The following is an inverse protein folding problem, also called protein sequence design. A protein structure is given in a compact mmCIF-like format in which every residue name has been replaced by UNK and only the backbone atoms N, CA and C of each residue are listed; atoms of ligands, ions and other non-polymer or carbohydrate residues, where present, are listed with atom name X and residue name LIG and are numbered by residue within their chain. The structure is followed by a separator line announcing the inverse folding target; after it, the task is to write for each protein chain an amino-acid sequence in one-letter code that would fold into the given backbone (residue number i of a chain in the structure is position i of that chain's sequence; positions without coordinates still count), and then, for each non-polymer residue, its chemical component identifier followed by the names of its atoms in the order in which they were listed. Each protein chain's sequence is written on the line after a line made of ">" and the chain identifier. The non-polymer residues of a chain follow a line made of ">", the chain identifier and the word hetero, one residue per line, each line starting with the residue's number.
data_IF_470808188952
#
_entry.id   IF_470808188952
#
_cell.length_a   1.000
_cell.length_b   1.000
_cell.length_c   1.000
_cell.angle_alpha   90.00
_cell.angle_beta   90.00
_cell.angle_gamma   90.00
#
_symmetry.space_group_name_H-M   'P 1'
#
loop_
_entity.id
_entity.type
_entity.pdbx_description
1 polymer ?
#
# COMPACT_ATOMS: atom_id res chain seq x y z
N UNK A 1 14.07 -10.74 -1.49
CA UNK A 1 12.56 -10.63 -1.71
C UNK A 1 12.43 -11.32 -3.09
N UNK A 2 13.12 -10.65 -4.08
CA UNK A 2 12.83 -11.42 -5.27
C UNK A 2 13.16 -12.37 -5.68
N UNK A 3 14.75 -13.57 -5.50
CA UNK A 3 14.84 -14.42 -4.83
C UNK A 3 13.85 -15.62 -4.08
N UNK A 4 13.22 -15.46 -3.43
CA UNK A 4 12.21 -15.69 -3.00
C UNK A 4 11.00 -16.24 -3.83
N UNK A 5 11.09 -14.99 -4.38
CA UNK A 5 9.49 -15.33 -5.21
C UNK A 5 10.32 -15.78 -6.50
N UNK A 6 11.02 -15.66 -7.09
CA UNK A 6 11.41 -16.86 -8.02
C UNK A 6 11.52 -18.08 -8.09
N UNK A 7 12.34 -18.75 -6.66
CA UNK A 7 12.20 -20.07 -6.06
C UNK A 7 10.65 -20.73 -6.02
N UNK A 8 9.75 -20.05 -5.69
CA UNK A 8 8.42 -19.79 -5.62
C UNK A 8 7.65 -20.48 -6.95
N UNK A 9 8.26 -19.76 -8.07
CA UNK A 9 8.29 -19.55 -9.19
C UNK A 9 8.30 -21.30 -10.09
N UNK A 10 9.57 -21.66 -9.34
CA UNK A 10 10.21 -22.80 -10.10
C UNK A 10 10.27 -24.38 -9.12
N UNK A 11 8.41 -24.23 -8.15
CA UNK A 11 8.63 -25.33 -7.34
C UNK A 11 7.53 -25.94 -8.19
N UNK A 12 8.51 -27.73 -8.13
CA UNK A 12 8.02 -28.73 -8.85
C UNK A 12 7.01 -28.96 -8.22
N UNK A 13 5.40 -28.93 -8.52
CA UNK A 13 4.15 -29.22 -8.50
C UNK A 13 3.58 -30.56 -7.89
N UNK A 14 4.79 -31.60 -8.31
CA UNK A 14 4.22 -32.65 -8.11
C UNK A 14 4.45 -33.48 -6.66
N UNK A 15 5.32 -32.52 -5.77
CA UNK A 15 5.36 -33.14 -4.49
C UNK A 15 4.61 -31.42 -3.49
N UNK A 16 4.00 -31.20 -2.86
CA UNK A 16 3.23 -30.10 -2.59
C UNK A 16 3.48 -30.64 -1.17
N UNK A 17 4.53 -30.26 -0.30
CA UNK A 17 4.70 -30.53 0.67
C UNK A 17 3.83 -29.14 2.14
N UNK A 18 3.38 -29.68 3.23
CA UNK A 18 3.32 -28.65 4.00
C UNK A 18 3.85 -27.46 4.12
N UNK A 19 5.43 -27.51 4.22
CA UNK A 19 6.31 -26.36 4.22
C UNK A 19 6.31 -25.47 2.90
N UNK A 20 5.85 -26.02 2.08
CA UNK A 20 6.09 -25.98 0.65
C UNK A 20 4.66 -24.83 0.51
N UNK A 21 3.56 -25.41 0.65
CA UNK A 21 2.62 -24.97 1.27
C UNK A 21 2.30 -23.60 1.75
N UNK A 22 3.11 -23.46 3.01
CA UNK A 22 3.02 -22.58 3.85
C UNK A 22 4.21 -21.35 3.45
N UNK A 23 5.30 -21.61 2.35
CA UNK A 23 5.68 -20.64 2.01
C UNK A 23 5.51 -19.75 1.12
N UNK A 24 4.46 -20.64 -0.08
CA UNK A 24 3.76 -19.98 -1.18
C UNK A 24 2.57 -18.59 -0.75
N UNK A 25 2.13 -19.51 0.29
CA UNK A 25 0.77 -18.98 1.01
C UNK A 25 1.38 -17.41 1.96
N UNK A 26 2.33 -17.75 2.71
CA UNK A 26 3.50 -16.37 3.00
C UNK A 26 3.53 -15.44 2.11
N UNK A 27 4.28 -16.04 0.89
CA UNK A 27 4.73 -15.25 0.00
C UNK A 27 3.69 -14.22 -0.90
N UNK A 28 2.34 -15.33 -0.93
CA UNK A 28 1.40 -14.68 -1.37
C UNK A 28 0.26 -13.29 -0.42
N UNK A 29 0.20 -13.32 0.97
CA UNK A 29 0.28 -12.96 1.67
C UNK A 29 0.74 -11.39 1.88
N UNK A 30 2.60 -11.83 1.89
CA UNK A 30 2.96 -10.40 2.53
C UNK A 30 3.27 -9.86 0.71
N UNK A 31 3.59 -10.39 -0.11
CA UNK A 31 3.19 -9.85 -1.50
C UNK A 31 2.15 -8.83 -2.09
N UNK A 32 0.93 -9.51 -1.82
CA UNK A 32 -0.45 -8.97 -1.97
C UNK A 32 -0.55 -7.71 -0.99
N UNK A 33 -1.37 -7.92 0.34
CA UNK A 33 -1.68 -8.00 1.29
C UNK A 33 -0.42 -6.39 2.11
N UNK A 34 0.98 -6.30 1.66
CA UNK A 34 1.79 -5.78 2.50
C UNK A 34 3.01 -5.20 1.60
N UNK A 35 3.52 -5.80 0.56
CA UNK A 35 4.20 -4.94 -0.21
C UNK A 35 3.06 -3.98 -1.01
N UNK A 36 2.26 -4.76 -1.97
CA UNK A 36 1.12 -3.52 -2.78
C UNK A 36 -0.05 -3.03 -2.05
N UNK A 37 -0.37 -3.61 -0.65
CA UNK A 37 -1.35 -3.21 -0.02
C UNK A 37 -0.71 -1.99 0.85
N UNK A 38 0.31 -1.81 0.91
CA UNK A 38 0.59 -1.31 2.27
C UNK A 38 2.54 -0.04 1.87
N UNK A 39 3.24 -1.07 1.44
CA UNK A 39 4.38 -0.32 1.26
C UNK A 39 4.99 0.64 0.62
N UNK A 40 3.57 0.96 -0.67
CA UNK A 40 3.64 2.24 -1.10
C UNK A 40 2.96 3.14 -0.39
N UNK A 41 2.16 3.23 0.27
CA UNK A 41 0.99 4.23 0.38
C UNK A 41 1.31 5.23 1.27
N UNK A 42 2.68 5.46 1.99
CA UNK A 42 3.05 6.62 2.84
C UNK A 42 3.74 6.98 1.65
N UNK A 43 4.38 7.13 0.96
CA UNK A 43 4.85 7.60 -0.51
C UNK A 43 3.66 8.42 -1.52
N UNK A 44 2.78 7.25 -1.37
CA UNK A 44 1.62 8.02 -2.43
C UNK A 44 0.93 9.43 -1.73
N UNK A 45 0.79 8.92 -0.12
CA UNK A 45 0.10 10.18 0.66
C UNK A 45 1.43 11.72 0.45
N UNK A 46 2.85 11.09 0.27
CA UNK A 46 3.45 12.38 0.52
C UNK A 46 3.25 12.91 -1.30
N UNK A 47 3.14 12.31 -2.06
CA UNK A 47 3.24 13.00 -3.47
C UNK A 47 2.30 13.24 -3.86
N UNK A 48 0.84 12.74 -3.39
CA UNK A 48 -0.61 13.15 -3.47
C UNK A 48 -0.83 14.41 -2.24
N UNK A 49 0.16 14.95 -1.46
CA UNK A 49 -0.10 15.86 -0.48
C UNK A 49 0.17 17.34 -1.45
N UNK A 50 0.92 17.12 -2.45
CA UNK A 50 1.59 18.42 -3.14
C UNK A 50 0.21 18.89 -3.61
N UNK A 51 -0.56 17.96 -4.61
CA UNK A 51 -1.63 18.40 -5.51
C UNK A 51 -2.75 19.31 -4.68
N UNK A 52 -2.96 18.77 -3.49
CA UNK A 52 -3.80 19.29 -2.27
C UNK A 52 -3.64 21.53 -2.17
N UNK A 53 -2.34 21.42 -2.63
CA UNK A 53 -1.42 22.90 -3.08
C UNK A 53 -1.70 23.52 -4.33
N UNK A 54 -2.30 22.72 -5.37
CA UNK A 54 -2.01 23.16 -6.63
C UNK A 54 -0.46 23.01 -7.72
N UNK A 55 0.02 21.90 -7.05
CA UNK A 55 1.85 21.90 -7.32
C UNK A 55 1.88 19.93 -7.94
N UNK A 56 2.55 20.13 -8.92
CA UNK A 56 2.46 18.78 -9.34
C UNK A 56 1.41 17.50 -9.57
N UNK A 57 0.48 18.67 -10.05
CA UNK A 57 -0.73 17.87 -11.17
C UNK A 57 -0.38 16.28 -11.69
N UNK A 58 0.76 16.78 -12.61
CA UNK A 58 0.77 15.72 -13.78
C UNK A 58 1.57 14.62 -12.69
N UNK A 59 1.59 14.28 -12.30
CA UNK A 59 2.39 13.40 -10.85
C UNK A 59 1.79 13.27 -10.20
N UNK A 60 0.65 13.39 -9.75
CA UNK A 60 -0.44 13.33 -8.87
C UNK A 60 -1.60 12.70 -9.69
N UNK A 61 -1.73 12.60 -10.61
CA UNK A 61 -2.20 11.83 -11.59
C UNK A 61 -1.82 10.50 -11.82
N UNK A 62 -0.53 10.36 -12.14
CA UNK A 62 0.23 9.31 -12.27
C UNK A 62 0.38 8.22 -11.31
N UNK A 63 0.37 9.26 -9.99
CA UNK A 63 0.68 8.25 -8.49
C UNK A 63 -0.99 7.52 -8.46
N UNK A 64 -2.11 8.49 -9.05
CA UNK A 64 -3.80 8.10 -8.56
C UNK A 64 -3.64 6.92 -9.71
N UNK A 65 -3.23 6.46 -10.74
CA UNK A 65 -3.18 5.47 -11.28
C UNK A 65 -2.80 4.40 -10.96
N UNK A 66 -1.50 4.57 -10.26
CA UNK A 66 -0.84 3.83 -9.51
C UNK A 66 -1.45 2.85 -8.33
N UNK A 67 -1.90 3.94 -7.57
CA UNK A 67 -3.17 3.53 -6.41
C UNK A 67 -3.82 2.57 -6.81
N UNK A 68 -4.43 2.74 -8.20
CA UNK A 68 -5.94 1.90 -8.37
C UNK A 68 -5.67 0.16 -9.15
N UNK A 69 -4.28 0.64 -9.84
CA UNK A 69 -3.37 -0.87 -10.10
C UNK A 69 -2.91 -1.44 -8.60
N UNK A 70 -2.51 -0.82 -8.11
CA UNK A 70 -1.75 -1.73 -6.80
C UNK A 70 -3.40 -1.87 -5.55
N UNK A 71 -4.18 -1.53 -5.92
CA UNK A 71 -5.83 -1.99 -5.27
C UNK A 71 -5.97 -2.76 -5.78
N UNK A 72 -6.24 -3.13 -6.83
CA UNK A 72 -6.81 -3.68 -7.76
C UNK A 72 -5.90 -5.39 -7.11
N UNK A 73 -4.15 -5.19 -7.71
CA UNK A 73 -3.37 -6.36 -7.47
C UNK A 73 -3.73 -6.76 -5.94
N UNK A 74 -3.47 -5.87 -4.54
CA UNK A 74 -3.68 -6.26 -3.55
C UNK A 74 -4.57 -7.02 -3.52
N UNK A 75 -5.59 -6.50 -3.57
CA UNK A 75 -6.90 -6.97 -3.36
C UNK A 75 -7.27 -8.72 -3.91
N UNK A 76 -7.21 -9.03 -5.29
CA UNK A 76 -6.80 -10.01 -6.19
C UNK A 76 -5.70 -10.99 -5.35
N UNK A 77 -4.77 -10.65 -4.74
CA UNK A 77 -3.69 -11.29 -4.81
C UNK A 77 -4.42 -12.04 -3.02
N UNK A 78 -5.30 -10.76 -2.20
CA UNK A 78 -5.77 -11.48 -0.96
C UNK A 78 -6.78 -12.40 -0.93
N UNK A 79 -8.00 -11.90 -2.15
CA UNK A 79 -8.60 -13.45 -3.04
C UNK A 79 -7.78 -14.79 -2.77
N UNK A 80 -6.86 -14.55 -4.00
CA UNK A 80 -6.13 -15.80 -3.61
C UNK A 80 -5.24 -16.51 -2.85
N UNK A 81 -4.61 -16.13 -2.01
CA UNK A 81 -4.10 -16.32 -0.64
C UNK A 81 -5.33 -16.82 0.37
N UNK A 82 -6.69 -16.40 0.17
CA UNK A 82 -7.73 -16.84 1.28
C UNK A 82 -8.45 -18.25 0.25
N UNK A 83 -8.89 -18.33 -1.18
CA UNK A 83 -8.71 -19.41 -1.59
C UNK A 83 -7.72 -20.59 -1.27
N UNK A 84 -6.60 -20.07 -1.57
CA UNK A 84 -5.40 -20.91 -1.25
C UNK A 84 -5.15 -21.74 0.34
N UNK A 85 -6.04 -20.75 1.02
CA UNK A 85 -6.08 -21.22 2.84
C UNK A 85 -7.22 -22.16 3.02
N UNK A 86 -8.23 -21.86 2.36
CA UNK A 86 -9.59 -22.17 2.29
C UNK A 86 -9.58 -23.55 1.71
N UNK A 87 -8.69 -24.40 0.62
CA UNK A 87 -8.28 -25.39 -0.31
C UNK A 87 -7.07 -26.18 0.90
N UNK A 88 -6.29 -25.64 1.78
CA UNK A 88 -5.29 -26.48 2.40
C UNK A 88 -5.26 -25.70 3.67
N UNK A 89 -6.26 -26.01 4.45
CA UNK A 89 -6.87 -25.48 6.13
C UNK A 89 -5.43 -26.05 6.86
N UNK A 90 -5.29 -27.18 6.34
CA UNK A 90 -3.82 -27.72 7.27
C UNK A 90 -2.27 -26.82 7.74
N UNK A 91 -2.72 -25.59 6.87
CA UNK A 91 -1.44 -24.82 6.93
C UNK A 91 -2.05 -24.16 7.83
N UNK A 92 -2.98 -23.58 8.07
CA UNK A 92 -3.50 -22.49 9.01
C UNK A 92 -3.66 -22.27 10.45
N UNK A 93 -2.49 -22.34 10.71
CA UNK A 93 -2.05 -22.74 11.93
C UNK A 93 -2.01 -21.61 12.97
N UNK A 94 -1.77 -21.09 14.21
CA UNK A 94 -1.69 -20.27 14.71
C UNK A 94 -0.06 -19.61 14.96
N UNK A 95 0.60 -20.49 14.65
CA UNK A 95 2.29 -20.78 14.21
C UNK A 95 2.65 -19.73 12.78
N UNK A 96 1.35 -20.08 11.94
CA UNK A 96 1.48 -19.74 10.59
C UNK A 96 1.10 -18.38 10.50
N UNK A 97 -0.21 -18.00 11.43
CA UNK A 97 -1.09 -16.64 11.49
C UNK A 97 0.26 -15.82 12.32
N UNK A 98 1.00 -15.85 13.36
CA UNK A 98 1.76 -14.99 13.61
C UNK A 98 3.23 -14.91 12.87
N UNK A 99 3.52 -15.32 12.24
CA UNK A 99 4.68 -15.41 11.20
C UNK A 99 3.66 -14.12 10.21
N UNK A 100 2.22 -14.19 9.72
CA UNK A 100 2.37 -13.25 9.15
C UNK A 100 1.83 -11.56 9.54
N UNK A 101 1.55 -12.29 10.86
CA UNK A 101 1.81 -10.66 11.82
C UNK A 101 2.74 -9.94 11.98
N UNK A 102 3.80 -11.58 12.33
CA UNK A 102 5.57 -10.34 12.58
C UNK A 102 5.75 -9.91 10.94
N UNK A 103 5.48 -10.33 9.75
CA UNK A 103 5.84 -9.94 8.45
C UNK A 103 4.92 -8.35 8.45
N UNK A 104 3.41 -8.36 8.45
CA UNK A 104 2.92 -6.80 9.16
C UNK A 104 3.70 -5.61 9.54
N UNK A 105 4.36 -6.20 10.70
CA UNK A 105 4.91 -5.26 11.93
C UNK A 105 6.09 -4.87 11.24
N UNK A 106 7.29 -5.48 10.39
CA UNK A 106 7.93 -5.74 9.99
C UNK A 106 7.60 -4.25 8.61
N UNK A 107 6.89 -5.02 7.82
CA UNK A 107 6.24 -3.51 7.20
C UNK A 107 5.99 -2.15 7.33
N UNK A 108 5.03 -2.33 8.56
CA UNK A 108 5.24 -1.24 9.27
C UNK A 108 6.23 0.06 9.68
N UNK A 109 7.25 -1.14 9.98
CA UNK A 109 8.67 -0.58 10.65
C UNK A 109 9.09 0.31 9.61
N UNK A 110 9.15 -0.64 8.14
CA UNK A 110 10.13 0.11 7.10
C UNK A 110 9.40 1.10 6.56
N UNK A 111 8.17 1.50 6.80
CA UNK A 111 6.98 2.38 6.57
C UNK A 111 7.61 3.66 7.06
N UNK A 112 7.68 3.38 8.81
CA UNK A 112 7.81 4.12 9.88
C UNK A 112 8.86 4.72 9.35
N UNK A 113 10.27 3.69 9.65
CA UNK A 113 11.57 4.48 9.19
C UNK A 113 11.57 5.44 7.43
N UNK A 114 10.68 4.98 6.25
CA UNK A 114 10.87 5.98 5.33
C UNK A 114 10.03 7.20 5.74
N UNK A 115 8.90 7.23 6.40
CA UNK A 115 8.14 8.43 7.12
C UNK A 115 9.58 9.18 7.32
N UNK A 116 10.16 8.54 9.02
CA UNK A 116 10.86 9.23 9.31
C UNK A 116 11.73 10.02 8.80
N UNK A 117 12.43 9.51 7.88
CA UNK A 117 13.60 9.95 7.18
C UNK A 117 12.78 11.06 5.78
N UNK A 118 11.57 11.24 5.71
CA UNK A 118 10.82 11.88 4.74
C UNK A 118 10.74 13.45 5.72
N UNK A 119 10.58 13.32 6.67
CA UNK A 119 10.54 14.78 7.76
C UNK A 119 12.01 14.96 8.37
N UNK A 120 13.28 14.31 8.31
CA UNK A 120 14.10 14.52 8.78
C UNK A 120 14.57 15.85 8.67
N UNK A 121 14.72 16.77 7.39
CA UNK A 121 14.69 18.26 7.03
C UNK A 121 13.85 19.12 7.60
N UNK A 122 12.37 18.65 8.12
CA UNK A 122 11.47 19.35 8.75
C UNK A 122 10.03 19.05 8.32
N UNK A 123 9.04 20.12 9.07
CA UNK A 123 7.84 19.47 9.02
C UNK A 123 7.83 19.94 6.82
N UNK A 124 6.16 19.72 6.90
CA UNK A 124 5.31 19.16 5.30
C UNK A 124 4.42 19.97 6.02
N UNK A 125 3.91 21.37 5.50
CA UNK A 125 3.31 22.03 5.86
C UNK A 125 1.14 21.27 4.83
N UNK A 126 1.02 21.03 6.74
CA UNK A 126 -0.45 20.66 6.14
C UNK A 126 -0.67 18.75 6.06
N UNK A 127 0.54 18.16 6.20
CA UNK A 127 0.89 16.93 6.46
C UNK A 127 1.34 16.46 7.62
N UNK A 128 0.75 15.40 8.73
CA UNK A 128 1.80 15.43 10.29
C UNK A 128 2.23 13.98 9.44
N UNK A 129 3.62 13.62 10.45
CA UNK A 129 4.12 12.60 10.53
C UNK A 129 3.56 11.55 11.13
N UNK A 130 3.03 12.43 12.53
CA UNK A 130 2.28 10.99 12.73
C UNK A 130 0.87 10.31 12.34
N UNK A 131 0.31 11.51 11.78
CA UNK A 131 -0.77 11.18 10.83
C UNK A 131 -1.10 10.23 10.00
N UNK A 132 0.36 10.47 9.24
CA UNK A 132 0.78 9.18 8.06
C UNK A 132 1.07 8.24 8.65
N UNK A 133 2.35 7.71 9.56
CA UNK A 133 2.47 6.58 10.30
C UNK A 133 0.93 6.13 10.65
N UNK A 134 -0.08 6.61 11.57
CA UNK A 134 -1.46 6.34 12.22
C UNK A 134 -2.10 5.54 10.83
N UNK A 135 -1.99 6.52 9.34
CA UNK A 135 -2.74 5.76 8.05
C UNK A 135 -2.46 4.48 7.81
N UNK A 136 -0.93 4.73 7.91
CA UNK A 136 -0.15 3.26 7.32
C UNK A 136 -0.86 1.87 8.57
N UNK A 137 -0.49 2.48 9.72
CA UNK A 137 -1.29 1.58 10.88
C UNK A 137 -3.03 0.86 10.32
N UNK A 138 -3.29 1.72 10.08
CA UNK A 138 -4.54 1.71 9.73
C UNK A 138 -4.94 0.63 8.52
N UNK A 139 -4.26 1.35 7.17
CA UNK A 139 -3.87 0.41 5.81
C UNK A 139 -3.53 -0.86 6.33
N UNK A 140 -2.47 -1.55 7.53
CA UNK A 140 -2.09 -2.53 7.48
C UNK A 140 -3.07 -3.35 8.47
N UNK A 141 -4.04 -2.74 9.14
CA UNK A 141 -5.34 -3.16 9.59
C UNK A 141 -6.18 -3.83 8.95
N UNK A 142 -6.60 -2.91 7.91
CA UNK A 142 -7.28 -3.08 6.50
C UNK A 142 -6.72 -4.63 5.75
N UNK A 143 -5.42 -4.29 5.77
CA UNK A 143 -4.70 -5.69 4.89
C UNK A 143 -4.90 -6.86 5.68
N UNK A 144 -4.48 -7.54 7.10
CA UNK A 144 -4.93 -7.81 7.76
C UNK A 144 -6.08 -8.46 7.70
N UNK A 145 -7.06 -7.94 7.92
CA UNK A 145 -8.67 -7.96 7.73
C UNK A 145 -9.37 -9.15 6.40
N UNK A 146 -8.49 -8.45 5.46
CA UNK A 146 -8.69 -8.89 3.84
C UNK A 146 -8.06 -10.32 4.01
N UNK A 147 -7.17 -10.72 4.65
CA UNK A 147 -6.41 -12.36 4.78
C UNK A 147 -6.96 -12.82 5.97
N UNK A 148 -8.02 -12.49 6.69
CA UNK A 148 -9.07 -12.84 7.48
C UNK A 148 -8.88 -13.07 8.85
N UNK A 149 -7.20 -12.04 8.94
CA UNK A 149 -7.31 -12.17 10.27
C UNK A 149 -7.47 -10.89 11.50
N UNK A 150 -7.59 -10.94 12.20
CA UNK A 150 -7.57 -9.23 13.46
C UNK A 150 -6.88 -8.28 13.14
N UNK A 151 -7.25 -7.12 13.48
CA UNK A 151 -6.33 -6.03 13.78
C UNK A 151 -5.04 -6.22 14.38
N UNK A 152 -4.57 -5.86 14.38
CA UNK A 152 -2.52 -5.80 14.99
C UNK A 152 -2.74 -4.71 15.87
N UNK A 153 -3.07 -3.42 14.97
CA UNK A 153 -2.72 -2.45 15.80
C UNK A 153 -4.13 -1.33 16.07
N UNK A 154 -4.25 -1.46 17.72
CA UNK A 154 -5.61 -1.22 18.07
C UNK A 154 -5.64 0.19 18.67
N UNK A 155 -5.07 0.72 18.73
CA UNK A 155 -4.96 2.64 19.18
C UNK A 155 -4.46 3.64 17.99
N UNK A 156 -4.72 3.09 16.80
CA UNK A 156 -5.30 4.40 15.62
C UNK A 156 -5.41 5.75 16.28
N UNK A 157 -5.32 6.46 15.88
CA UNK A 157 -6.06 8.04 16.13
C UNK A 157 -6.98 8.17 15.09
N UNK A 158 -7.65 7.98 15.33
CA UNK A 158 -9.91 8.09 14.75
C UNK A 158 -9.03 9.70 14.31
N UNK A 159 -8.57 10.89 14.59
CA UNK A 159 -8.70 12.55 14.08
C UNK A 159 -7.46 12.53 13.51
N UNK A 160 -6.69 11.23 13.41
CA UNK A 160 -5.45 11.15 12.20
C UNK A 160 -5.84 10.85 11.24
N UNK A 161 -7.15 9.38 11.42
CA UNK A 161 -7.57 9.01 9.49
C UNK A 161 -8.51 10.03 8.84
N UNK A 162 -9.04 11.14 10.14
CA UNK A 162 -10.16 12.01 9.45
C UNK A 162 -8.83 13.39 8.60
N UNK A 163 -8.23 13.36 9.38
CA UNK A 163 -7.32 14.00 8.80
C UNK A 163 -6.32 13.90 7.57
N UNK A 164 -6.73 12.49 7.40
CA UNK A 164 -6.17 11.95 6.10
C UNK A 164 -7.73 11.60 5.47
N UNK A 165 -8.34 11.84 5.08
CA UNK A 165 -9.57 11.27 4.51
C UNK A 165 -9.11 11.85 2.92
N UNK A 166 -8.45 13.15 2.72
CA UNK A 166 -8.21 13.06 1.69
C UNK A 166 -7.55 12.53 0.52
N UNK A 167 -6.80 11.75 1.05
CA UNK A 167 -6.18 10.76 0.26
C UNK A 167 -7.18 9.78 -0.67
N UNK A 168 -8.02 9.57 0.28
CA UNK A 168 -9.15 8.43 -0.29
C UNK A 168 -9.62 9.18 -1.61
N UNK A 169 -10.49 10.51 -1.21
CA UNK A 169 -11.16 11.17 -1.72
C UNK A 169 -10.41 11.63 -2.88
N UNK A 170 -9.39 11.90 -3.00
CA UNK A 170 -8.14 12.09 -4.55
C UNK A 170 -8.36 10.88 -4.81
N UNK A 171 -7.89 9.48 -4.38
CA UNK A 171 -8.31 8.34 -5.15
C UNK A 171 -9.51 8.07 -5.54
N UNK A 172 -10.32 8.29 -4.59
CA UNK A 172 -11.98 8.13 -5.51
C UNK A 172 -12.35 8.87 -6.78
N UNK A 173 -11.53 9.89 -7.03
CA UNK A 173 -12.36 11.17 -7.58
C UNK A 173 -12.08 10.92 -9.28
N UNK A 174 -11.30 10.31 -9.50
CA UNK A 174 -11.18 9.59 -10.91
C UNK A 174 -11.50 8.48 -11.26
N UNK A 175 -12.91 9.09 -11.89
CA UNK A 175 -13.41 7.76 -12.71
C UNK A 175 -12.48 7.17 -13.68
N UNK A 176 -13.24 5.83 -13.70
CA UNK A 176 -12.77 4.70 -14.21
C UNK A 176 -12.95 5.00 -15.63
N UNK A 177 -12.05 5.80 -16.18
CA UNK A 177 -12.03 6.07 -17.39
C UNK A 177 -10.64 5.70 -18.05
N UNK A 178 -10.83 5.07 -19.06
CA UNK A 178 -9.88 4.09 -19.57
C UNK A 178 -8.36 5.02 -19.90
N UNK A 179 -7.80 4.54 -19.53
CA UNK A 179 -6.04 4.79 -19.26
C UNK A 179 -6.00 5.13 -20.57
N UNK A 180 -6.19 5.05 -21.87
CA UNK A 180 -6.23 5.26 -22.92
C UNK A 180 -7.09 6.25 -23.62
N UNK A 181 -7.97 6.64 -22.74
CA UNK A 181 -8.85 7.69 -23.27
C UNK A 181 -9.02 8.79 -22.63
N UNK A 182 -8.24 9.41 -21.22
CA UNK A 182 -8.11 10.34 -20.23
C UNK A 182 -7.20 11.28 -21.18
N UNK A 183 -7.10 11.99 -21.95
CA UNK A 183 -6.03 13.27 -21.72
C UNK A 183 -6.34 13.88 -20.71
N UNK A 184 -4.96 14.29 -20.34
CA UNK A 184 -4.59 14.71 -18.97
C UNK A 184 -5.27 16.62 -18.64
N UNK A 185 -6.71 16.14 -18.20
CA UNK A 185 -7.17 17.87 -18.02
C UNK A 185 -7.15 18.82 -17.26
N UNK A 186 -6.52 18.39 -16.70
CA UNK A 186 -6.05 19.07 -15.15
C UNK A 186 -4.64 19.59 -15.23
N UNK A 187 -3.92 19.82 -16.59
CA UNK A 187 -2.88 20.37 -17.16
C UNK A 187 -3.21 22.13 -17.41
N UNK A 188 -3.60 22.83 -16.60
CA UNK A 188 -3.75 24.01 -17.01
C UNK A 188 -1.98 24.67 -16.99
N UNK A 189 -1.49 25.24 -18.13
CA UNK A 189 0.37 25.61 -18.24
C UNK A 189 -0.42 27.11 -17.53
N UNK A 190 0.49 26.89 -16.15
CA UNK A 190 0.96 27.60 -15.52
C UNK A 190 1.93 28.58 -16.47
N UNK A 191 1.06 29.74 -16.55
CA UNK A 191 2.45 30.93 -17.19
C UNK A 191 3.49 30.85 -15.98
N UNK A 192 4.79 30.18 -15.80
CA UNK A 192 6.27 30.58 -15.91
C UNK A 192 6.51 31.66 -16.03
N UNK A 193 6.22 32.86 -15.30
CA UNK A 193 6.77 33.79 -15.75
C UNK A 193 8.32 33.35 -15.28
N UNK A 194 9.14 33.94 -16.71
CA UNK A 194 10.60 33.55 -16.31
C UNK A 194 11.46 34.76 -15.44
N UNK A 195 10.61 36.13 -15.49
CA UNK A 195 11.47 36.94 -15.22
C UNK A 195 11.37 36.88 -13.46
N UNK A 196 10.85 35.52 -12.65
CA UNK A 196 10.69 36.00 -11.16
C UNK A 196 12.29 34.38 -10.88
N UNK A 197 12.62 34.17 -11.99
CA UNK A 197 13.62 32.71 -11.99
C UNK A 197 15.41 33.69 -11.89
N UNK A 198 15.40 34.84 -11.66
CA UNK A 198 17.18 35.80 -11.34
C UNK A 198 16.49 36.96 -10.85
#
# INVERSE_FOLDING_TARGET
>A
KIDRLVETGNIDTTEMTIEKKMAMAKSLAVFSAFTEGVSLFSSFAVLLHFSRYNKMKGMSQIVTWSIKDETLHSEFGCYLFRTFIEENKEIWTDEFKKEIYQAARDTVSLEDNFIDSVFEKGDIEGLSKEDLKDFIRHRANMQLGKLGLKQNWKNVDKDALKRMEWFDAIGAGVRLDDFFSVKPTDYSRGVVNFDDMF
#
